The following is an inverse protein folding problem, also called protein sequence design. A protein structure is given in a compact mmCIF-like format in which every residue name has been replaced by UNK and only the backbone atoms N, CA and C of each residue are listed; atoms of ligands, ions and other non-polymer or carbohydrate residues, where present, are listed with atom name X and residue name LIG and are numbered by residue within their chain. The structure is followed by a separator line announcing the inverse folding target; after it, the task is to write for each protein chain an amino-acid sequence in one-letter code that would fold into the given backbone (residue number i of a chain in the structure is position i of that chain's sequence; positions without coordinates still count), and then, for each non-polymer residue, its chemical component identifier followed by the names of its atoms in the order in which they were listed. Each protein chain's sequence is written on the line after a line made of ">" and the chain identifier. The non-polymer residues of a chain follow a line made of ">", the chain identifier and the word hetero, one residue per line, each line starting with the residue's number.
data_IF_747674248922
#
_entry.id   IF_747674248922
#
_cell.length_a   1.000
_cell.length_b   1.000
_cell.length_c   1.000
_cell.angle_alpha   90.00
_cell.angle_beta   90.00
_cell.angle_gamma   90.00
#
_symmetry.space_group_name_H-M   'P 1'
#
loop_
_entity.id
_entity.type
_entity.pdbx_description
1 polymer ?
#
# COMPACT_ATOMS: atom_id res chain seq x y z
N UNK A 1 11.69 -13.78 -32.86
CA UNK A 1 11.50 -13.78 -31.02
C UNK A 1 11.58 -12.28 -30.79
N UNK A 2 10.45 -11.81 -30.62
CA UNK A 2 9.76 -10.76 -29.82
C UNK A 2 8.61 -10.85 -29.10
N UNK A 3 9.40 -10.46 -28.07
CA UNK A 3 8.06 -10.44 -26.66
C UNK A 3 7.58 -9.13 -26.70
N UNK A 4 6.69 -9.02 -27.16
CA UNK A 4 5.73 -8.16 -27.10
C UNK A 4 4.69 -7.70 -25.84
N UNK A 5 5.37 -7.32 -25.03
CA UNK A 5 4.98 -7.21 -23.73
C UNK A 5 3.59 -6.66 -23.61
N UNK A 6 2.25 -7.78 -23.32
CA UNK A 6 1.34 -7.56 -22.78
C UNK A 6 1.03 -6.04 -21.83
N UNK A 7 0.89 -5.05 -22.24
CA UNK A 7 0.52 -3.44 -21.35
C UNK A 7 -0.40 -3.49 -20.73
N UNK A 8 -0.04 -4.40 -19.73
CA UNK A 8 -1.67 -4.54 -18.85
C UNK A 8 -2.01 -3.54 -18.39
N UNK A 9 -3.18 -2.65 -18.80
CA UNK A 9 -3.74 -1.65 -17.99
C UNK A 9 -3.74 -1.38 -16.87
N UNK A 10 -2.72 -1.83 -16.11
CA UNK A 10 -3.25 -1.15 -14.56
C UNK A 10 -3.86 -0.07 -14.34
N UNK A 11 -4.76 0.28 -13.74
CA UNK A 11 -5.19 1.14 -13.41
C UNK A 11 -3.68 1.38 -11.86
N UNK A 12 -3.13 2.56 -12.48
CA UNK A 12 -1.95 2.73 -12.10
C UNK A 12 -2.49 4.07 -11.30
N UNK A 13 -1.92 3.26 -9.69
CA UNK A 13 -2.30 4.39 -8.88
C UNK A 13 -1.61 5.72 -9.16
N UNK A 14 -1.41 6.55 -9.34
CA UNK A 14 -0.37 7.84 -10.13
C UNK A 14 0.12 8.15 -8.86
N UNK A 15 0.52 6.95 -8.39
CA UNK A 15 1.27 7.62 -7.18
C UNK A 15 2.81 6.97 -7.36
N UNK A 16 3.44 7.96 -7.60
CA UNK A 16 4.95 7.63 -7.59
C UNK A 16 5.77 8.25 -6.38
N UNK A 17 7.12 7.67 -6.17
CA UNK A 17 7.96 8.30 -5.07
C UNK A 17 8.32 9.47 -4.64
N UNK A 18 8.12 10.10 -6.13
CA UNK A 18 8.45 11.34 -6.80
C UNK A 18 7.73 12.53 -6.43
N UNK A 19 6.44 11.71 -6.28
CA UNK A 19 5.49 12.71 -5.82
C UNK A 19 5.12 13.14 -4.20
N UNK A 20 5.92 12.04 -3.44
CA UNK A 20 5.28 11.80 -1.95
C UNK A 20 6.88 11.59 -1.56
N UNK A 21 8.24 11.74 -1.98
CA UNK A 21 9.49 11.76 -1.47
C UNK A 21 9.67 13.28 -0.89
N UNK A 22 10.64 13.07 0.40
CA UNK A 22 11.17 14.48 1.09
C UNK A 22 12.33 14.58 0.07
N UNK A 23 12.78 16.18 -0.59
CA UNK A 23 14.18 15.93 -1.24
C UNK A 23 15.32 16.59 0.22
N UNK A 24 14.58 16.72 1.30
CA UNK A 24 15.27 17.23 2.40
C UNK A 24 15.50 16.09 3.39
N UNK A 25 16.54 15.46 2.99
CA UNK A 25 17.25 14.33 3.80
C UNK A 25 18.36 14.16 4.65
N UNK A 26 18.98 13.71 5.62
CA UNK A 26 20.43 13.65 6.41
C UNK A 26 20.57 12.21 5.86
N UNK A 27 22.16 12.45 6.14
CA UNK A 27 22.98 11.30 5.40
C UNK A 27 24.14 11.64 6.08
N UNK A 28 24.33 10.33 6.43
CA UNK A 28 25.63 10.01 7.94
C UNK A 28 26.87 8.90 7.01
N UNK A 29 27.87 9.10 7.29
CA UNK A 29 28.55 7.70 7.15
C UNK A 29 28.48 6.77 8.44
N UNK A 30 28.51 5.09 8.11
CA UNK A 30 28.19 4.25 8.77
C UNK A 30 29.48 4.50 9.89
N UNK A 31 30.71 5.31 9.12
CA UNK A 31 31.85 4.76 10.41
C UNK A 31 31.62 5.92 12.00
N UNK A 32 30.56 6.91 11.26
CA UNK A 32 30.74 7.80 12.57
C UNK A 32 29.54 7.40 13.78
N UNK A 33 29.90 8.03 14.60
CA UNK A 33 29.39 7.18 16.10
C UNK A 33 28.09 8.47 16.50
N UNK A 34 27.17 7.20 16.80
CA UNK A 34 25.30 6.80 17.14
C UNK A 34 25.52 8.59 17.69
N UNK A 35 25.89 8.86 18.61
CA UNK A 35 25.94 10.15 19.46
C UNK A 35 26.06 11.55 18.29
N UNK A 36 26.22 11.54 17.07
CA UNK A 36 26.17 12.50 16.32
C UNK A 36 25.32 11.94 15.46
N UNK A 37 24.61 10.79 15.22
CA UNK A 37 23.01 10.72 15.15
C UNK A 37 21.94 10.86 15.82
N UNK A 38 22.64 10.46 16.89
CA UNK A 38 20.96 11.44 18.49
C UNK A 38 20.93 13.19 17.84
N UNK A 39 22.38 13.57 17.87
CA UNK A 39 22.21 15.17 17.74
C UNK A 39 21.50 15.56 16.63
N UNK A 40 22.00 14.82 15.41
CA UNK A 40 20.82 15.12 14.20
C UNK A 40 19.77 14.85 14.55
N UNK A 41 18.79 13.63 15.46
CA UNK A 41 17.64 13.37 15.18
C UNK A 41 16.79 14.83 16.18
N UNK A 42 17.80 15.23 17.40
CA UNK A 42 17.35 16.23 18.26
C UNK A 42 16.73 17.47 17.34
N UNK A 43 18.30 17.89 16.68
CA UNK A 43 18.17 19.54 15.92
C UNK A 43 17.18 19.30 14.39
N UNK A 44 17.11 18.37 14.02
CA UNK A 44 16.92 18.62 12.59
C UNK A 44 15.43 17.27 12.58
N UNK A 45 15.06 16.65 13.55
CA UNK A 45 13.81 15.96 13.59
C UNK A 45 13.76 15.16 12.07
N UNK A 46 14.70 14.41 11.73
CA UNK A 46 14.08 13.91 10.11
C UNK A 46 13.59 12.46 10.41
N UNK A 47 13.13 11.91 9.40
CA UNK A 47 12.10 10.79 9.51
C UNK A 47 13.14 9.49 9.85
N UNK A 48 14.20 9.37 8.82
CA UNK A 48 15.26 8.55 9.15
C UNK A 48 16.56 9.35 8.51
N UNK A 49 17.42 8.84 8.76
CA UNK A 49 18.99 8.86 8.24
C UNK A 49 19.60 7.97 7.51
N UNK A 50 19.87 8.33 6.36
CA UNK A 50 20.14 7.80 4.84
C UNK A 50 21.90 7.43 5.05
N UNK A 51 22.64 6.24 5.00
CA UNK A 51 23.41 5.58 5.69
C UNK A 51 24.34 4.99 4.35
N UNK A 52 25.84 5.95 4.11
CA UNK A 52 26.55 5.65 3.20
C UNK A 52 28.09 5.30 3.94
N UNK A 53 28.94 4.07 3.29
CA UNK A 53 30.40 3.96 3.29
C UNK A 53 30.86 5.10 3.16
N UNK A 54 32.30 4.84 3.41
CA UNK A 54 33.69 5.43 3.35
C UNK A 54 33.74 5.77 1.95
N UNK A 55 33.45 5.37 0.53
CA UNK A 55 33.31 5.35 -0.76
C UNK A 55 32.45 6.44 -1.28
N UNK A 56 31.03 6.64 -0.17
CA UNK A 56 29.92 7.43 -0.50
C UNK A 56 28.52 6.24 -1.03
N UNK A 57 28.86 4.94 -0.82
CA UNK A 57 28.03 3.92 -0.96
C UNK A 57 26.54 3.53 -0.13
N UNK A 58 25.76 3.69 -0.71
CA UNK A 58 24.41 3.62 0.57
C UNK A 58 24.41 2.05 0.97
N UNK A 59 24.22 1.90 2.23
CA UNK A 59 24.37 0.88 3.46
C UNK A 59 23.17 0.45 3.70
N UNK A 60 22.32 1.66 3.82
CA UNK A 60 21.02 1.69 4.77
C UNK A 60 20.50 2.88 5.44
N UNK A 61 19.50 2.69 6.16
CA UNK A 61 18.59 3.32 7.11
C UNK A 61 19.32 3.23 8.37
N UNK A 62 18.91 4.35 8.99
CA UNK A 62 19.37 4.25 10.67
C UNK A 62 18.05 5.36 11.04
N UNK A 63 16.93 4.74 12.07
CA UNK A 63 15.75 5.25 12.51
C UNK A 63 16.16 5.43 13.86
N UNK A 64 15.69 6.40 14.78
CA UNK A 64 15.71 6.69 15.62
C UNK A 64 15.02 6.10 16.90
N UNK A 65 13.98 5.42 16.48
CA UNK A 65 13.45 4.04 17.74
C UNK A 65 14.56 3.11 17.70
N UNK A 66 15.51 2.68 17.01
CA UNK A 66 16.31 1.72 16.73
C UNK A 66 17.47 2.04 18.02
N UNK A 67 18.10 3.47 17.73
CA UNK A 67 19.21 3.93 18.60
C UNK A 67 18.21 3.51 20.04
N UNK A 68 17.17 4.53 20.72
CA UNK A 68 15.88 3.84 21.86
C UNK A 68 16.15 2.32 22.25
N UNK A 69 15.83 1.68 21.09
CA UNK A 69 15.78 0.19 21.54
C UNK A 69 17.10 -0.76 22.10
N UNK A 70 18.11 -0.06 21.75
CA UNK A 70 19.50 -0.42 21.88
C UNK A 70 20.14 -0.04 23.22
N UNK A 71 20.11 -0.83 23.57
CA UNK A 71 21.18 -0.94 25.36
C UNK A 71 22.71 -0.88 24.80
N UNK A 72 23.47 0.10 24.07
CA UNK A 72 24.61 0.44 23.76
C UNK A 72 24.76 1.63 24.23
N UNK A 73 26.55 1.96 24.68
CA UNK A 73 26.75 3.41 24.72
C UNK A 73 27.14 4.23 23.55
N UNK A 74 26.06 5.18 22.90
CA UNK A 74 26.15 6.09 21.33
C UNK A 74 27.64 6.61 21.44
N UNK A 75 28.11 6.97 22.17
CA UNK A 75 29.46 7.63 22.49
C UNK A 75 30.98 6.81 21.67
N UNK A 76 30.34 4.91 21.62
CA UNK A 76 31.48 4.04 21.72
C UNK A 76 30.74 3.20 20.69
N UNK A 77 29.66 3.29 19.71
CA UNK A 77 29.05 2.36 18.75
C UNK A 77 28.84 3.42 17.70
N UNK A 78 29.14 2.81 16.47
CA UNK A 78 29.22 3.09 15.47
C UNK A 78 27.63 3.07 14.32
N UNK A 79 27.72 4.09 13.77
CA UNK A 79 26.15 4.42 12.86
C UNK A 79 25.65 2.78 12.23
N UNK A 80 27.14 2.29 11.97
CA UNK A 80 26.70 0.63 11.07
C UNK A 80 26.30 -0.20 11.79
N UNK A 81 26.17 0.11 13.28
CA UNK A 81 25.77 -1.26 14.19
C UNK A 81 24.40 -1.32 14.35
N UNK A 82 23.61 -0.44 13.97
CA UNK A 82 22.14 0.24 14.28
C UNK A 82 21.60 0.01 12.56
N UNK A 83 22.44 0.65 11.75
CA UNK A 83 21.91 0.79 10.31
C UNK A 83 21.17 -0.78 9.48
N UNK A 84 20.13 -0.46 8.96
CA UNK A 84 19.47 -1.32 8.15
C UNK A 84 19.43 -1.16 7.35
N UNK A 85 19.58 -2.29 6.42
CA UNK A 85 19.45 -2.04 4.80
C UNK A 85 18.06 -2.04 4.40
N UNK A 86 18.19 -1.63 3.47
CA UNK A 86 16.54 -1.91 3.07
C UNK A 86 16.65 -1.73 1.66
N UNK A 87 16.19 -2.28 0.28
CA UNK A 87 16.40 -1.88 -0.89
C UNK A 87 15.94 -0.33 -1.60
N UNK A 88 16.52 0.12 -2.01
CA UNK A 88 16.26 1.71 -2.13
C UNK A 88 15.19 1.46 -3.85
N UNK A 89 14.66 2.61 -3.72
CA UNK A 89 13.43 2.36 -4.79
C UNK A 89 13.95 3.29 -5.78
N UNK A 90 13.43 3.30 -7.39
CA UNK A 90 13.42 4.60 -8.24
C UNK A 90 12.30 5.95 -8.18
N UNK A 91 12.57 6.34 -8.76
CA UNK A 91 11.60 7.35 -8.96
C UNK A 91 10.07 7.09 -9.07
N UNK A 92 9.86 5.73 -9.94
CA UNK A 92 8.96 5.66 -11.04
C UNK A 92 8.68 3.88 -10.69
N UNK A 93 8.95 3.75 -9.45
CA UNK A 93 8.89 2.25 -8.46
C UNK A 93 7.03 2.41 -7.75
N UNK A 94 6.11 1.65 -8.34
CA UNK A 94 5.16 1.55 -7.84
C UNK A 94 5.30 1.61 -6.17
N UNK A 95 4.21 2.62 -5.31
CA UNK A 95 3.93 3.07 -4.27
C UNK A 95 4.01 2.20 -3.27
N UNK A 96 3.24 0.51 -3.91
CA UNK A 96 2.06 -0.54 -2.90
C UNK A 96 3.65 -1.14 -2.75
N UNK A 97 4.94 -1.05 -3.72
CA UNK A 97 6.14 -2.04 -3.55
C UNK A 97 6.68 -1.30 -2.41
N UNK A 98 7.03 0.08 -2.20
CA UNK A 98 7.71 0.70 -1.03
C UNK A 98 6.92 0.59 -0.05
N UNK A 99 5.81 0.77 0.13
CA UNK A 99 5.08 0.27 1.28
C UNK A 99 5.29 -1.12 1.67
N UNK A 100 5.19 -2.23 0.78
CA UNK A 100 5.81 -3.64 1.21
C UNK A 100 7.11 -3.73 2.17
N UNK A 101 8.27 -3.02 1.02
CA UNK A 101 9.74 -2.81 1.45
C UNK A 101 9.51 -2.54 2.60
N UNK A 102 8.97 -1.19 3.03
CA UNK A 102 8.88 -0.70 4.48
C UNK A 102 8.95 -1.80 5.87
N UNK A 103 7.76 -2.67 5.10
CA UNK A 103 7.11 -3.48 6.55
C UNK A 103 7.97 -4.67 6.52
N UNK A 104 8.32 -5.01 5.20
CA UNK A 104 9.25 -6.59 4.86
C UNK A 104 10.67 -5.77 6.00
N UNK A 105 11.09 -4.91 5.85
CA UNK A 105 12.36 -4.33 6.08
C UNK A 105 12.21 -3.50 7.75
N UNK A 106 11.01 -3.50 8.33
CA UNK A 106 10.34 -2.74 9.26
C UNK A 106 11.27 -1.42 9.59
N UNK A 107 11.28 -0.46 8.27
CA UNK A 107 12.29 0.71 8.05
C UNK A 107 10.89 1.70 8.43
N UNK A 108 10.94 2.69 8.27
CA UNK A 108 9.77 4.08 8.84
C UNK A 108 9.76 4.66 7.57
N UNK A 109 11.15 4.50 6.71
CA UNK A 109 11.40 5.54 5.16
C UNK A 109 12.65 4.53 4.35
N UNK A 110 12.29 5.01 3.13
CA UNK A 110 13.04 4.16 2.27
C UNK A 110 13.65 5.24 1.45
N UNK A 111 14.97 5.43 0.87
CA UNK A 111 15.44 6.17 0.44
C UNK A 111 14.87 5.96 -1.63
N UNK A 112 15.01 6.96 -2.27
CA UNK A 112 14.93 6.97 -3.58
C UNK A 112 16.09 7.64 -4.26
N UNK A 113 16.23 6.57 -5.48
CA UNK A 113 17.63 6.91 -6.16
C UNK A 113 17.23 7.44 -7.70
N UNK A 114 17.73 8.11 -8.37
CA UNK A 114 17.52 8.06 -9.78
C UNK A 114 17.23 6.32 -10.66
N UNK A 115 16.63 6.52 -11.29
CA UNK A 115 16.25 5.16 -11.90
C UNK A 115 17.20 4.33 -12.90
N UNK A 116 18.47 5.47 -13.39
CA UNK A 116 19.74 4.46 -13.92
C UNK A 116 20.81 4.25 -12.52
N UNK A 117 20.47 4.82 -11.44
CA UNK A 117 21.29 3.96 -10.93
C UNK A 117 20.83 3.04 -10.63
N UNK A 118 22.37 1.68 -10.89
CA UNK A 118 22.65 0.44 -10.31
C UNK A 118 22.93 0.32 -8.67
N UNK A 119 22.59 -1.01 -8.61
CA UNK A 119 22.85 -1.01 -7.02
C UNK A 119 24.01 -0.63 -6.37
N UNK A 120 25.29 -1.05 -7.11
CA UNK A 120 26.44 -0.24 -7.08
C UNK A 120 27.14 0.86 -7.34
N UNK A 121 26.34 1.93 -7.88
CA UNK A 121 26.30 3.06 -8.37
C UNK A 121 25.50 3.90 -7.45
N UNK A 122 24.62 3.33 -6.16
CA UNK A 122 24.00 4.44 -5.61
C UNK A 122 24.71 5.03 -4.20
N UNK A 123 25.13 6.37 -4.68
CA UNK A 123 26.24 7.52 -3.59
C UNK A 123 24.70 7.99 -2.74
N UNK A 124 25.16 8.86 -2.63
CA UNK A 124 24.85 10.26 -2.28
C UNK A 124 24.28 11.11 -2.64
N UNK A 125 24.94 12.01 -3.68
CA UNK A 125 24.69 12.15 -5.32
C UNK A 125 23.39 12.04 -6.21
N UNK A 126 23.21 10.81 -5.94
CA UNK A 126 22.19 10.01 -7.00
C UNK A 126 21.17 9.85 -6.06
N UNK A 127 21.31 10.19 -4.82
CA UNK A 127 20.02 9.80 -3.83
C UNK A 127 19.45 11.21 -4.32
N UNK A 128 17.93 11.08 -4.46
CA UNK A 128 16.77 11.95 -4.64
C UNK A 128 16.66 12.85 -3.65
N UNK A 129 15.91 11.58 -2.06
CA UNK A 129 15.20 12.22 -1.62
C UNK A 129 14.76 10.60 -0.80
N UNK A 130 14.18 10.52 0.31
CA UNK A 130 13.25 9.67 0.76
C UNK A 130 12.02 9.77 0.78
N UNK A 131 11.24 8.38 0.72
CA UNK A 131 9.76 8.52 1.08
C UNK A 131 9.61 7.92 2.54
N UNK A 132 9.19 8.55 3.30
CA UNK A 132 8.15 8.08 4.93
C UNK A 132 7.26 7.37 4.84
N UNK A 133 6.54 6.79 5.82
CA UNK A 133 5.70 6.05 6.13
C UNK A 133 4.26 6.90 6.03
N UNK A 134 4.32 8.08 6.71
CA UNK A 134 3.28 9.19 6.64
C UNK A 134 3.25 9.77 5.59
N UNK A 135 4.13 10.10 4.90
CA UNK A 135 3.86 10.82 3.46
C UNK A 135 3.57 9.90 2.59
N UNK A 136 3.31 8.55 2.59
CA UNK A 136 3.11 7.23 1.66
C UNK A 136 1.67 7.03 2.21
N UNK A 137 1.53 7.05 3.39
CA UNK A 137 0.18 7.24 4.01
C UNK A 137 -1.07 8.24 3.37
N UNK A 138 -0.15 9.58 3.88
CA UNK A 138 -1.08 10.81 3.37
C UNK A 138 -1.81 10.80 1.51
N UNK A 139 -0.56 10.64 1.09
CA UNK A 139 -0.70 10.34 -0.46
C UNK A 139 -1.53 9.07 -0.86
N UNK A 140 -1.71 8.28 -0.42
CA UNK A 140 -2.41 6.65 -0.44
C UNK A 140 -4.05 7.33 0.16
N UNK A 141 -4.09 8.36 1.20
CA UNK A 141 -5.39 8.47 1.86
C UNK A 141 -6.10 9.90 0.76
N UNK A 142 -5.56 10.82 0.19
CA UNK A 142 -5.45 11.59 -0.25
C UNK A 142 -5.94 11.23 -1.87
N UNK A 143 -5.25 10.75 -2.53
CA UNK A 143 -5.32 10.22 -4.12
C UNK A 143 -6.19 8.87 -4.04
N UNK A 144 -6.20 8.02 -3.71
CA UNK A 144 -6.89 6.90 -3.47
C UNK A 144 -8.56 6.71 -2.89
N UNK A 145 -9.00 5.89 -3.07
CA UNK A 145 -10.40 5.74 -2.14
C UNK A 145 -9.73 4.40 -1.30
N UNK A 146 -8.80 4.44 -0.74
CA UNK A 146 -8.34 4.04 0.51
C UNK A 146 -8.90 4.84 1.80
N UNK A 147 -8.32 6.44 0.97
CA UNK A 147 -8.94 7.19 2.45
C UNK A 147 -10.27 7.47 2.51
N UNK A 148 -11.11 6.73 1.82
CA UNK A 148 -12.94 6.58 2.45
C UNK A 148 -12.74 5.65 2.99
N UNK A 149 -12.35 4.48 3.64
CA UNK A 149 -12.43 3.68 4.09
C UNK A 149 -13.02 3.73 5.44
N UNK A 150 -13.27 2.94 6.52
CA UNK A 150 -13.86 3.19 7.47
C UNK A 150 -12.55 2.83 8.83
N UNK A 151 -11.94 3.33 9.60
CA UNK A 151 -11.00 2.79 10.49
C UNK A 151 -11.24 1.70 10.89
N UNK A 152 -12.36 1.41 11.64
CA UNK A 152 -12.84 0.17 12.46
C UNK A 152 -12.14 -1.27 11.80
N UNK A 153 -12.18 -1.19 10.23
CA UNK A 153 -11.85 -2.28 9.44
C UNK A 153 -10.68 -2.75 9.54
N UNK A 154 -9.40 -1.90 10.17
CA UNK A 154 -8.17 -1.94 10.05
C UNK A 154 -7.53 -2.03 11.54
N UNK A 155 -8.34 -0.76 12.78
CA UNK A 155 -7.95 -1.38 13.84
C UNK A 155 -7.87 -2.73 14.59
N UNK A 156 -6.79 -2.86 15.50
CA UNK A 156 -6.40 -4.10 16.16
C UNK A 156 -7.22 -3.97 17.38
N UNK A 157 -8.23 -4.66 17.76
CA UNK A 157 -9.38 -4.48 18.87
C UNK A 157 -9.01 -5.22 20.40
N UNK A 158 -8.05 -6.68 20.02
CA UNK A 158 -7.55 -7.37 21.09
C UNK A 158 -6.65 -6.05 21.74
N UNK A 159 -6.87 -5.31 22.48
CA UNK A 159 -6.03 -4.39 22.91
C UNK A 159 -5.35 -5.24 24.39
N UNK A 160 -3.82 -4.79 24.63
CA UNK A 160 -3.11 -5.15 25.57
C UNK A 160 -3.16 -3.56 26.09
N UNK A 161 -3.85 -3.33 27.45
CA UNK A 161 -3.45 -2.18 28.01
C UNK A 161 -2.80 -2.38 29.56
N UNK A 162 -2.32 -0.78 29.95
CA UNK A 162 -1.97 -1.31 31.34
C UNK A 162 -2.77 -0.05 32.06
N UNK A 163 -2.42 -0.08 33.29
CA UNK A 163 -3.35 0.71 34.28
C UNK A 163 -2.17 2.03 35.10
N UNK A 164 -2.45 3.28 35.00
CA UNK A 164 -2.04 4.24 35.59
C UNK A 164 -0.42 3.81 36.54
N UNK A 165 -1.55 3.24 37.57
CA UNK A 165 -0.35 2.79 38.67
C UNK A 165 0.44 1.37 38.20
N UNK A 166 0.91 0.46 37.12
CA UNK A 166 1.43 0.17 36.62
C UNK A 166 3.16 0.73 36.59
N UNK A 167 4.21 -0.04 36.68
CA UNK A 167 5.27 0.60 36.96
C UNK A 167 5.94 0.50 35.42
N UNK A 168 7.21 1.56 34.94
CA UNK A 168 7.72 1.14 33.65
C UNK A 168 8.59 0.01 33.58
N UNK A 169 8.67 -0.94 34.71
CA UNK A 169 9.32 -1.94 34.44
C UNK A 169 8.19 -2.91 33.84
N UNK A 170 6.77 -2.90 34.24
CA UNK A 170 5.31 -4.03 34.05
C UNK A 170 5.51 -3.43 32.04
N UNK A 171 5.74 -1.92 31.88
CA UNK A 171 5.02 -1.75 30.60
C UNK A 171 6.26 -1.83 29.38
N UNK A 172 7.91 -1.82 30.40
CA UNK A 172 8.89 -2.85 29.36
C UNK A 172 8.38 -4.35 29.33
N UNK A 173 8.07 -4.67 30.08
CA UNK A 173 8.05 -6.61 30.19
C UNK A 173 6.81 -6.73 29.22
N UNK A 174 5.23 -5.97 29.44
CA UNK A 174 4.39 -6.31 28.52
C UNK A 174 4.65 -6.19 26.99
N UNK A 175 5.35 -4.72 26.67
CA UNK A 175 6.10 -4.72 25.16
C UNK A 175 7.02 -5.60 24.53
N UNK A 176 7.64 -6.39 25.69
CA UNK A 176 8.87 -7.44 24.74
C UNK A 176 7.86 -8.89 25.04
N UNK A 177 7.17 -8.92 25.80
CA UNK A 177 6.15 -9.93 25.86
C UNK A 177 5.05 -10.57 24.66
N UNK A 178 4.54 -8.91 24.01
CA UNK A 178 3.60 -8.70 23.15
C UNK A 178 4.36 -8.52 21.71
N UNK A 179 5.57 -8.34 21.86
CA UNK A 179 5.99 -7.49 20.43
C UNK A 179 5.81 -6.00 20.19
N UNK A 180 4.71 -4.99 20.94
CA UNK A 180 4.30 -4.27 20.97
C UNK A 180 5.37 -2.85 21.19
N UNK A 181 5.07 -1.81 20.87
CA UNK A 181 5.96 -0.36 21.18
C UNK A 181 5.01 0.53 22.01
N UNK A 182 3.78 0.48 21.96
CA UNK A 182 3.04 1.29 23.02
C UNK A 182 1.27 0.40 23.49
N UNK A 183 1.37 1.17 24.36
CA UNK A 183 -0.20 0.57 25.01
C UNK A 183 -0.93 1.69 25.53
N UNK A 184 -2.38 1.20 25.44
CA UNK A 184 -3.67 2.41 25.85
C UNK A 184 -3.39 1.80 27.63
N UNK A 185 -3.38 3.53 28.41
CA UNK A 185 -3.61 2.89 30.06
C UNK A 185 -4.78 3.25 30.17
N UNK A 186 -5.68 2.49 31.03
CA UNK A 186 -7.16 2.42 31.06
C UNK A 186 -7.18 2.22 32.82
N UNK A 187 -7.86 3.18 33.65
CA UNK A 187 -8.84 3.53 34.52
C UNK A 187 -9.98 3.81 34.36
N UNK A 188 -10.93 2.38 35.06
CA UNK A 188 -12.13 2.47 35.30
C UNK A 188 -12.66 2.08 34.03
N UNK A 189 -12.40 1.46 33.15
CA UNK A 189 -12.31 0.80 31.55
C UNK A 189 -12.67 2.37 30.67
N UNK A 190 -12.04 3.50 31.09
CA UNK A 190 -11.79 4.30 30.31
C UNK A 190 -10.84 4.15 29.94
N UNK A 191 -10.06 5.06 28.60
CA UNK A 191 -8.42 5.21 28.52
C UNK A 191 -8.51 7.08 29.32
N UNK A 192 -7.34 7.04 30.20
CA UNK A 192 -6.68 8.17 30.20
C UNK A 192 -5.50 8.42 29.99
N UNK A 193 -4.97 7.38 29.16
CA UNK A 193 -3.27 8.00 28.32
C UNK A 193 -2.76 6.65 27.20
N UNK A 194 -1.40 7.53 26.79
CA UNK A 194 -1.06 6.31 25.91
C UNK A 194 0.56 5.83 26.11
N UNK A 195 0.83 4.99 26.88
CA UNK A 195 2.51 5.06 27.35
C UNK A 195 3.39 4.06 25.76
N UNK A 196 4.78 4.77 25.17
CA UNK A 196 5.13 4.27 24.09
C UNK A 196 6.38 4.01 24.99
N UNK A 197 7.24 2.84 23.67
CA UNK A 197 8.77 2.87 24.40
C UNK A 197 9.32 4.08 24.22
N UNK A 198 8.60 5.00 23.10
CA UNK A 198 9.46 6.61 22.89
C UNK A 198 9.76 7.27 24.47
N UNK A 199 8.36 7.22 24.85
CA UNK A 199 7.96 8.08 26.02
C UNK A 199 9.05 7.85 27.39
N UNK A 200 8.90 6.26 27.28
CA UNK A 200 10.19 5.67 28.18
C UNK A 200 11.48 5.94 28.14
N UNK A 201 11.68 6.03 27.01
CA UNK A 201 13.15 6.26 26.49
C UNK A 201 13.66 7.41 26.64
N UNK A 202 12.72 8.36 26.13
CA UNK A 202 13.37 9.98 26.44
C UNK A 202 13.32 10.22 27.62
N UNK A 203 12.26 9.72 28.42
CA UNK A 203 12.16 10.44 30.31
C UNK A 203 13.50 9.50 31.09
N UNK A 204 13.46 7.87 31.02
CA UNK A 204 14.16 7.34 31.73
C UNK A 204 15.61 6.34 31.01
N UNK A 205 16.00 6.43 29.98
CA UNK A 205 16.97 5.52 29.41
C UNK A 205 18.19 6.72 28.60
N UNK A 206 17.27 8.28 28.11
CA UNK A 206 18.49 9.25 27.43
C UNK A 206 19.50 9.69 28.65
N UNK A 207 20.87 9.75 28.38
CA UNK A 207 21.51 10.76 29.82
C UNK A 207 20.94 12.03 29.37
N UNK A 208 21.02 12.80 30.25
CA UNK A 208 20.73 13.65 30.33
C UNK A 208 21.94 14.49 30.50
N UNK A 209 22.11 15.68 29.88
CA UNK A 209 23.27 16.37 29.66
C UNK A 209 23.67 16.86 31.14
N UNK A 210 23.24 16.64 31.92
CA UNK A 210 23.77 17.44 33.26
C UNK A 210 24.20 16.36 35.00
N UNK A 211 23.84 14.99 34.35
CA UNK A 211 23.93 14.14 35.26
C UNK A 211 25.78 14.02 35.17
N UNK A 212 26.37 14.39 36.33
CA UNK A 212 27.93 14.66 36.72
C UNK A 212 28.05 12.72 37.27
N UNK A 213 28.86 12.21 36.89
CA UNK A 213 29.67 10.76 36.83
C UNK A 213 29.60 10.26 38.25
N UNK A 214 29.19 10.71 38.96
CA UNK A 214 29.08 10.36 40.83
C UNK A 214 27.34 10.05 41.10
N UNK A 215 26.58 10.45 40.11
CA UNK A 215 25.51 9.83 40.55
C UNK A 215 24.93 8.79 40.01
N UNK A 216 25.39 8.03 39.33
CA UNK A 216 25.03 6.93 38.58
C UNK A 216 25.24 5.41 39.44
N UNK A 217 26.10 5.82 40.34
CA UNK A 217 26.57 4.22 41.10
C UNK A 217 25.35 4.07 42.24
N UNK A 218 24.04 4.57 42.90
CA UNK A 218 22.88 4.14 43.67
C UNK A 218 21.76 4.24 43.36
N UNK A 219 21.39 4.82 42.10
CA UNK A 219 19.88 4.84 41.45
C UNK A 219 19.65 4.20 40.77
N UNK A 220 20.13 3.38 39.96
CA UNK A 220 20.17 2.45 38.62
C UNK A 220 18.86 1.84 38.76
N UNK A 221 17.88 1.35 39.68
CA UNK A 221 16.94 0.64 40.10
C UNK A 221 15.17 1.59 40.31
N UNK A 222 15.54 2.73 40.62
CA UNK A 222 14.60 3.68 41.17
C UNK A 222 13.58 3.93 39.77
N UNK A 223 14.10 3.97 38.15
CA UNK A 223 13.32 4.71 37.43
C UNK A 223 12.47 3.78 36.80
N UNK A 224 12.80 2.62 37.21
CA UNK A 224 11.80 1.49 36.26
C UNK A 224 10.76 0.92 37.20
N UNK A 225 10.40 1.70 38.67
CA UNK A 225 9.55 1.66 39.60
C UNK A 225 8.70 2.81 39.36
N UNK A 226 9.15 3.55 39.09
CA UNK A 226 7.91 5.04 38.03
C UNK A 226 6.67 4.34 38.24
N UNK A 227 5.04 4.93 38.99
CA UNK A 227 4.06 4.63 37.87
C UNK A 227 4.48 5.25 36.69
N UNK A 228 3.67 4.37 35.63
CA UNK A 228 3.13 5.14 33.91
C UNK A 228 2.48 6.14 33.91
N UNK A 229 1.64 6.32 35.05
CA UNK A 229 0.95 8.13 35.04
C UNK A 229 1.68 9.34 34.97
N UNK A 230 2.89 8.97 35.42
CA UNK A 230 4.02 10.09 35.26
C UNK A 230 4.64 10.00 33.75
N UNK A 231 4.67 9.15 33.13
CA UNK A 231 4.76 8.82 31.91
C UNK A 231 4.61 9.07 30.87
N UNK A 232 2.87 8.38 30.61
CA UNK A 232 2.43 8.53 29.52
C UNK A 232 2.12 9.62 29.26
N UNK A 233 1.41 9.92 27.46
CA UNK A 233 0.94 10.44 26.57
C UNK A 233 -0.67 11.26 27.03
N UNK A 234 -0.81 12.42 27.42
CA UNK A 234 -2.10 12.93 27.36
C UNK A 234 -2.06 14.31 26.84
N UNK A 235 -3.12 14.71 26.55
CA UNK A 235 -4.60 14.63 25.99
C UNK A 235 -4.46 13.26 24.81
N UNK A 236 -5.47 12.20 24.90
CA UNK A 236 -5.60 11.15 23.73
C UNK A 236 -5.95 11.71 22.30
N UNK A 237 -5.30 11.15 21.11
CA UNK A 237 -5.75 11.81 20.33
C UNK A 237 -6.88 10.29 20.17
N UNK A 238 -7.81 10.67 19.06
CA UNK A 238 -8.76 9.15 19.24
C UNK A 238 -9.51 9.82 17.40
N UNK A 239 -10.41 8.82 16.97
CA UNK A 239 -10.90 8.77 15.94
C UNK A 239 -12.08 7.74 16.22
N UNK A 240 -13.60 7.96 16.19
CA UNK A 240 -15.05 7.40 16.29
C UNK A 240 -14.48 5.84 15.17
N UNK A 241 -15.08 4.87 15.16
CA UNK A 241 -15.11 3.65 14.73
C UNK A 241 -15.44 4.07 13.15
N UNK A 242 -16.45 4.55 12.95
CA UNK A 242 -16.89 5.32 11.45
C UNK A 242 -16.09 6.05 10.82
N UNK A 243 -15.33 6.82 11.67
CA UNK A 243 -14.09 7.84 10.73
C UNK A 243 -13.40 7.60 9.85
N UNK A 244 -12.79 8.23 9.34
CA UNK A 244 -12.60 7.70 7.91
C UNK A 244 -10.56 7.39 8.23
N UNK A 245 -10.47 6.62 7.36
CA UNK A 245 -8.62 6.62 7.34
C UNK A 245 -7.94 7.96 6.98
N UNK A 246 -8.66 8.96 6.14
CA UNK A 246 -8.01 10.16 5.51
C UNK A 246 -8.02 11.04 7.10
N UNK A 247 -8.74 10.57 8.02
CA UNK A 247 -8.89 11.56 9.07
C UNK A 247 -7.71 10.91 9.77
N UNK A 248 -7.33 9.74 10.60
CA UNK A 248 -6.79 9.29 11.02
C UNK A 248 -5.41 9.51 10.50
N UNK A 249 -4.99 9.60 9.50
CA UNK A 249 -3.70 9.89 8.66
C UNK A 249 -3.37 11.27 9.21
N UNK A 250 -4.43 12.08 9.01
CA UNK A 250 -4.14 13.68 9.24
C UNK A 250 -4.13 13.86 10.40
N UNK A 251 -4.77 12.72 10.98
CA UNK A 251 -4.10 13.62 13.01
C UNK A 251 -2.81 12.50 13.33
N UNK A 252 -2.68 11.44 12.65
CA UNK A 252 -1.42 11.03 12.88
C UNK A 252 -0.14 11.92 12.46
N UNK A 253 -0.16 12.82 11.32
CA UNK A 253 0.92 13.44 10.96
C UNK A 253 0.95 15.30 11.18
N UNK A 254 -0.14 15.94 11.97
CA UNK A 254 -0.60 16.83 12.53
C UNK A 254 -0.07 16.90 14.00
N UNK A 255 -0.02 15.39 14.44
CA UNK A 255 0.27 15.46 15.85
C UNK A 255 1.81 14.95 16.21
N UNK A 256 2.25 14.40 14.93
CA UNK A 256 3.66 13.58 14.80
C UNK A 256 3.46 12.33 15.55
N UNK A 257 2.44 11.98 15.03
CA UNK A 257 2.11 10.73 16.20
C UNK A 257 2.00 9.58 15.33
N UNK A 258 2.45 8.10 15.72
CA UNK A 258 2.49 6.96 14.96
C UNK A 258 1.03 5.90 14.81
N UNK A 259 0.42 6.61 15.60
CA UNK A 259 -0.98 5.69 16.14
C UNK A 259 -1.79 6.70 16.47
N UNK A 260 -3.42 5.97 16.55
CA UNK A 260 -4.81 6.98 16.98
C UNK A 260 -5.14 6.20 18.07
N UNK A 261 -6.42 6.25 18.81
CA UNK A 261 -7.55 5.26 19.19
C UNK A 261 -8.44 5.38 18.29
N UNK A 262 -9.31 4.14 18.75
CA UNK A 262 -10.37 4.25 18.19
C UNK A 262 -11.58 4.26 19.35
N UNK A 263 -12.36 5.31 19.48
CA UNK A 263 -12.95 5.39 20.81
C UNK A 263 -14.53 5.53 20.52
N UNK A 264 -15.17 4.89 21.25
CA UNK A 264 -16.91 5.58 20.95
C UNK A 264 -17.23 5.73 22.78
N UNK A 265 -18.02 6.67 22.88
CA UNK A 265 -18.49 7.15 23.93
C UNK A 265 -17.37 6.63 24.70
N UNK A 266 -16.21 7.81 25.10
CA UNK A 266 -15.28 7.11 26.02
C UNK A 266 -14.82 5.38 26.34
N UNK A 267 -15.18 4.79 25.15
CA UNK A 267 -14.90 3.38 25.62
C UNK A 267 -13.58 3.65 24.33
N UNK A 268 -12.48 2.95 24.83
CA UNK A 268 -11.53 2.49 23.65
C UNK A 268 -11.69 0.89 22.88
N UNK A 269 -12.14 1.41 21.74
CA UNK A 269 -12.04 -0.26 20.69
C UNK A 269 -11.80 -0.60 20.35
N UNK A 270 -10.54 0.12 19.84
CA UNK A 270 -9.35 -0.39 19.44
C UNK A 270 -8.13 0.93 19.17
N UNK A 271 -7.33 0.20 18.85
CA UNK A 271 -5.87 0.91 18.07
C UNK A 271 -5.52 0.97 17.00
N UNK A 272 -5.28 2.25 16.12
CA UNK A 272 -4.83 1.76 14.48
C UNK A 272 -3.59 2.28 14.21
N UNK A 273 -2.78 1.95 13.94
CA UNK A 273 -0.93 2.10 13.65
C UNK A 273 -0.64 3.15 12.18
N UNK A 274 0.38 3.40 12.07
CA UNK A 274 0.76 3.53 10.87
C UNK A 274 1.15 2.17 10.42
N UNK A 275 1.63 1.22 10.74
CA UNK A 275 1.85 0.25 10.14
C UNK A 275 1.17 -0.66 9.97
N UNK A 276 -0.36 -0.89 10.29
CA UNK A 276 -1.53 -1.28 10.31
C UNK A 276 -2.43 -1.03 9.24
N UNK A 277 -1.75 0.46 8.78
CA UNK A 277 -2.53 1.60 7.68
C UNK A 277 -1.64 0.50 6.54
N UNK A 278 -0.06 1.00 6.54
CA UNK A 278 0.43 0.20 5.31
C UNK A 278 0.16 -1.62 4.83
N UNK A 279 0.13 -1.95 6.12
CA UNK A 279 -0.53 -3.41 6.20
C UNK A 279 -1.84 -3.18 4.59
N UNK A 280 -3.17 -2.67 5.65
CA UNK A 280 -4.23 -2.37 4.85
C UNK A 280 -4.00 -1.84 3.70
N UNK A 281 -3.69 -0.48 3.36
CA UNK A 281 -3.15 -0.46 1.88
C UNK A 281 -2.67 -1.43 0.92
N UNK A 282 -1.59 -2.04 1.62
CA UNK A 282 -1.27 -3.05 0.84
C UNK A 282 -2.05 -4.03 -0.25
N UNK A 283 -2.86 -4.75 1.23
CA UNK A 283 -4.53 -5.22 0.71
C UNK A 283 -5.18 -4.49 -0.10
N UNK A 284 -5.62 -3.73 0.25
CA UNK A 284 -6.37 -2.82 -0.58
C UNK A 284 -5.90 -2.59 -1.65
N UNK A 285 -5.11 -2.48 -2.45
CA UNK A 285 -4.89 -2.16 -3.22
C UNK A 285 -4.16 -3.89 -4.23
N UNK A 286 -3.79 -4.90 -3.77
CA UNK A 286 -3.76 -6.06 -4.10
C UNK A 286 -5.23 -6.58 -4.34
N UNK A 287 -5.74 -6.13 -3.25
CA UNK A 287 -7.89 -6.91 -3.83
C UNK A 287 -8.37 -6.03 -5.28
N UNK A 288 -8.05 -4.60 -5.20
CA UNK A 288 -7.98 -4.05 -6.55
C UNK A 288 -7.57 -4.90 -7.99
N UNK A 289 -6.24 -5.27 -7.67
CA UNK A 289 -5.53 -6.25 -8.50
C UNK A 289 -6.00 -7.46 -9.05
N UNK A 290 -7.22 -7.67 -8.18
CA UNK A 290 -7.55 -9.52 -8.33
C UNK A 290 -9.26 -8.91 -8.68
N UNK A 291 -9.70 -7.64 -8.69
CA UNK A 291 -10.87 -7.16 -9.53
C UNK A 291 -10.41 -7.00 -10.67
N UNK A 292 -9.57 -8.03 -11.65
CA UNK A 292 -9.56 -7.38 -13.01
C UNK A 292 -10.07 -8.46 -13.98
N UNK A 293 -10.53 -7.94 -14.56
CA UNK A 293 -10.69 -8.76 -16.28
C UNK A 293 -9.71 -8.32 -17.38
N UNK A 294 -8.97 -9.17 -17.41
CA UNK A 294 -7.80 -9.73 -18.64
C UNK A 294 -8.46 -9.61 -19.48
N UNK A 295 -7.61 -8.79 -20.88
CA UNK A 295 -8.35 -8.89 -22.52
C UNK A 295 -7.05 -9.95 -22.70
N UNK A 296 -7.46 -11.18 -23.86
CA UNK A 296 -6.31 -11.44 -25.00
C UNK A 296 -7.11 -11.34 -25.83
N UNK A 297 -6.27 -11.45 -26.58
CA UNK A 297 -6.32 -11.09 -28.14
C UNK A 297 -5.57 -12.86 -29.15
N UNK A 298 -6.83 -13.33 -29.91
CA UNK A 298 -5.99 -14.67 -30.73
C UNK A 298 -6.47 -14.44 -32.27
N UNK A 299 -5.77 -15.46 -32.88
CA UNK A 299 -6.53 -15.35 -34.52
C UNK A 299 -5.80 -14.21 -35.04
N UNK A 300 -6.47 -13.87 -36.22
CA UNK A 300 -5.80 -13.10 -37.24
C UNK A 300 -6.07 -11.30 -36.93
N UNK A 301 -6.16 -11.30 -36.01
CA UNK A 301 -6.05 -9.68 -35.59
C UNK A 301 -4.76 -8.55 -35.94
N UNK A 302 -3.63 -9.51 -36.31
CA UNK A 302 -2.80 -8.51 -37.21
C UNK A 302 -3.24 -7.91 -38.44
N UNK A 303 -3.98 -8.44 -39.02
CA UNK A 303 -4.74 -8.22 -40.29
C UNK A 303 -5.67 -7.27 -40.36
N UNK A 304 -5.86 -6.45 -39.27
CA UNK A 304 -6.75 -5.67 -38.44
C UNK A 304 -6.30 -4.48 -38.93
N UNK A 305 -6.63 -2.99 -39.63
CA UNK A 305 -5.85 -1.80 -39.87
C UNK A 305 -6.19 -1.30 -38.39
N UNK A 306 -4.88 -0.66 -38.29
CA UNK A 306 -4.33 -0.32 -36.79
C UNK A 306 -5.43 0.89 -36.21
N UNK A 307 -5.95 1.65 -36.48
CA UNK A 307 -7.48 2.56 -36.74
C UNK A 307 -8.03 1.52 -36.15
N UNK A 308 -8.71 1.03 -36.41
CA UNK A 308 -9.91 -0.07 -36.46
C UNK A 308 -9.37 -0.81 -35.17
N UNK A 309 -8.08 -1.36 -34.97
CA UNK A 309 -7.61 -1.94 -33.79
C UNK A 309 -8.07 -0.87 -32.72
N UNK A 310 -7.26 -0.04 -32.98
CA UNK A 310 -7.28 1.41 -31.53
C UNK A 310 -8.52 1.61 -30.88
N UNK A 311 -9.68 1.51 -31.89
CA UNK A 311 -11.33 1.60 -31.09
C UNK A 311 -11.72 -0.09 -30.69
N UNK A 312 -11.42 -0.86 -30.94
CA UNK A 312 -11.45 -2.10 -30.57
C UNK A 312 -10.69 -2.35 -29.67
N UNK A 313 -9.65 -1.98 -28.91
CA UNK A 313 -8.96 -1.92 -27.35
C UNK A 313 -9.61 -1.06 -26.80
N UNK A 314 -9.87 0.43 -27.11
CA UNK A 314 -10.51 1.32 -26.30
C UNK A 314 -11.68 0.63 -25.70
N UNK A 315 -13.15 0.27 -26.32
CA UNK A 315 -13.70 -0.37 -26.44
C UNK A 315 -13.62 -1.85 -25.41
N UNK A 316 -12.85 -2.41 -25.22
CA UNK A 316 -12.31 -3.66 -24.83
C UNK A 316 -11.78 -3.45 -23.15
N UNK A 317 -10.94 -1.93 -22.91
CA UNK A 317 -11.02 -1.81 -21.90
C UNK A 317 -12.35 -0.86 -21.27
N UNK A 318 -13.12 -0.50 -21.84
CA UNK A 318 -14.38 -0.01 -21.25
C UNK A 318 -15.05 -1.01 -20.78
N UNK A 319 -15.08 -2.70 -21.63
CA UNK A 319 -16.05 -3.63 -21.49
C UNK A 319 -15.08 -4.40 -19.89
N UNK A 320 -14.10 -4.64 -20.26
CA UNK A 320 -13.56 -5.11 -18.75
C UNK A 320 -13.60 -4.13 -17.62
N UNK A 321 -13.66 -2.92 -17.73
CA UNK A 321 -14.15 -2.42 -16.11
C UNK A 321 -15.32 -2.32 -16.17
N UNK A 322 -16.14 -2.59 -17.17
CA UNK A 322 -17.62 -2.97 -16.61
C UNK A 322 -18.00 -4.27 -16.33
N UNK A 323 -16.96 -5.12 -16.37
CA UNK A 323 -17.14 -6.94 -16.28
C UNK A 323 -16.41 -6.76 -14.78
N UNK A 324 -15.27 -6.02 -14.92
CA UNK A 324 -14.76 -6.50 -13.12
C UNK A 324 -15.48 -5.67 -12.12
N UNK A 325 -16.71 -4.84 -12.35
CA UNK A 325 -17.41 -4.55 -11.68
C UNK A 325 -18.69 -5.47 -11.12
N UNK A 326 -18.99 -6.60 -12.12
CA UNK A 326 -19.74 -7.42 -11.70
C UNK A 326 -19.06 -8.99 -11.14
N UNK A 327 -17.73 -9.10 -11.89
CA UNK A 327 -16.67 -10.29 -11.38
C UNK A 327 -15.34 -9.95 -10.69
N UNK A 328 -15.30 -10.38 -9.94
CA UNK A 328 -14.07 -10.20 -9.01
C UNK A 328 -12.41 -10.04 -10.04
N UNK A 329 -12.88 -11.53 -10.75
CA UNK A 329 -11.58 -11.74 -11.94
C UNK A 329 -12.51 -12.12 -13.05
N UNK A 330 -11.79 -12.26 -14.46
CA UNK A 330 -12.37 -13.25 -15.48
C UNK A 330 -11.27 -12.50 -16.36
N UNK A 331 -11.42 -13.40 -17.32
CA UNK A 331 -10.25 -13.44 -18.72
C UNK A 331 -11.50 -13.02 -20.32
N UNK A 332 -11.35 -12.07 -20.79
CA UNK A 332 -12.06 -12.13 -21.79
C UNK A 332 -11.40 -12.38 -23.06
N UNK A 333 -11.51 -13.50 -23.55
CA UNK A 333 -10.62 -13.83 -25.15
C UNK A 333 -11.44 -13.26 -25.83
N UNK A 334 -11.19 -12.81 -27.26
CA UNK A 334 -11.61 -12.24 -28.05
C UNK A 334 -10.30 -12.89 -29.41
N UNK A 335 -11.59 -13.82 -30.21
CA UNK A 335 -10.90 -14.40 -31.21
C UNK A 335 -11.25 -13.66 -32.22
N UNK A 336 -10.41 -13.40 -33.65
CA UNK A 336 -10.46 -12.84 -34.85
C UNK A 336 -9.90 -14.04 -35.47
N UNK A 337 -10.95 -13.78 -36.72
CA UNK A 337 -11.32 -15.05 -37.89
C UNK A 337 -10.99 -14.29 -39.03
N UNK A 338 -10.31 -13.80 -40.18
CA UNK A 338 -10.05 -13.33 -41.30
C UNK A 338 -11.21 -14.90 -42.61
N UNK A 339 -12.38 -14.65 -43.25
CA UNK A 339 -13.01 -15.30 -43.87
C UNK A 339 -12.02 -15.08 -45.56
N UNK A 340 -11.34 -15.95 -45.47
CA UNK A 340 -11.04 -15.19 -47.52
C UNK A 340 -12.68 -15.49 -48.22
N UNK A 341 -12.58 -14.69 -49.16
CA UNK A 341 -13.83 -15.05 -49.94
C UNK A 341 -13.42 -15.89 -50.96
N UNK A 342 -13.81 -16.79 -50.90
CA UNK A 342 -13.58 -18.00 -51.89
C UNK A 342 -14.05 -17.41 -52.87
N UNK A 343 -13.07 -17.73 -54.09
CA UNK A 343 -13.52 -17.20 -55.50
C UNK A 343 -14.04 -18.37 -56.33
N UNK A 344 -15.43 -18.56 -55.92
CA UNK A 344 -16.54 -19.12 -56.62
C UNK A 344 -16.68 -18.47 -58.22
N UNK A 345 -16.07 -19.00 -59.37
CA UNK A 345 -16.52 -18.52 -60.51
C UNK A 345 -16.98 -18.44 -61.18
N UNK A 346 -17.89 -17.26 -60.98
CA UNK A 346 -19.03 -17.37 -61.52
C UNK A 346 -19.13 -16.08 -62.91
N UNK A 347 -18.73 -16.83 -63.72
CA UNK A 347 -18.59 -16.45 -65.03
C UNK A 347 -20.04 -15.28 -65.75
N UNK A 348 -19.33 -14.04 -65.11
CA UNK A 348 -19.60 -12.76 -65.66
C UNK A 348 -19.22 -11.53 -65.28
N UNK A 349 -17.86 -11.35 -66.01
CA UNK A 349 -17.01 -10.14 -66.01
C UNK A 349 -17.88 -9.00 -64.96
N UNK A 350 -17.40 -8.86 -63.92
CA UNK A 350 -17.07 -7.48 -63.85
C UNK A 350 -16.83 -7.79 -61.94
N UNK A 351 -15.34 -7.39 -61.80
CA UNK A 351 -14.77 -7.33 -60.52
C UNK A 351 -15.34 -5.93 -59.74
N UNK A 352 -16.14 -5.81 -58.94
CA UNK A 352 -16.19 -5.01 -58.34
C UNK A 352 -14.92 -4.85 -57.19
N UNK A 353 -13.79 -4.05 -56.98
CA UNK A 353 -13.10 -4.42 -56.03
C UNK A 353 -13.85 -3.25 -54.12
N UNK A 354 -14.75 -3.87 -53.90
CA UNK A 354 -15.46 -3.51 -52.82
C UNK A 354 -15.97 -4.48 -51.89
N UNK A 355 -15.23 -5.81 -52.32
CA UNK A 355 -15.45 -6.70 -51.40
C UNK A 355 -14.92 -6.64 -50.11
N UNK A 356 -15.54 -5.81 -49.25
CA UNK A 356 -15.27 -5.38 -47.41
C UNK A 356 -14.72 -6.48 -47.22
N UNK A 357 -13.42 -6.65 -46.31
CA UNK A 357 -13.00 -7.84 -45.49
C UNK A 357 -14.26 -8.41 -44.79
N UNK A 358 -14.21 -9.83 -44.77
CA UNK A 358 -15.16 -10.55 -44.33
C UNK A 358 -14.48 -11.27 -42.52
N UNK A 359 -15.31 -11.32 -41.66
CA UNK A 359 -14.51 -11.32 -40.66
C UNK A 359 -15.43 -12.59 -39.68
N UNK A 360 -14.92 -13.53 -38.86
CA UNK A 360 -15.75 -13.80 -38.19
C UNK A 360 -15.31 -13.71 -36.23
N UNK A 361 -15.64 -13.11 -35.23
CA UNK A 361 -15.31 -12.36 -34.61
C UNK A 361 -15.82 -13.68 -32.86
N UNK A 362 -15.03 -14.09 -32.28
CA UNK A 362 -15.57 -14.65 -31.47
C UNK A 362 -15.21 -14.08 -29.94
N UNK A 363 -15.95 -13.70 -28.97
CA UNK A 363 -15.33 -13.21 -27.60
C UNK A 363 -15.81 -14.52 -26.93
N UNK A 364 -15.20 -14.50 -25.85
CA UNK A 364 -14.99 -15.31 -24.40
C UNK A 364 -15.02 -14.76 -23.56
N UNK A 365 -15.83 -14.61 -21.91
CA UNK A 365 -15.90 -14.33 -20.84
C UNK A 365 -15.36 -15.30 -19.85
N UNK A 366 -14.37 -15.29 -19.41
CA UNK A 366 -14.24 -16.97 -18.54
C UNK A 366 -14.11 -16.30 -17.50
N UNK A 367 -15.17 -16.69 -16.25
CA UNK A 367 -14.81 -16.72 -14.77
C UNK A 367 -14.57 -17.78 -14.08
N UNK A 368 -14.41 -17.86 -12.72
CA UNK A 368 -14.13 -19.12 -12.02
C UNK A 368 -15.25 -19.66 -11.79
N UNK A 369 -16.90 -19.45 -12.06
CA UNK A 369 -17.95 -19.74 -11.70
C UNK A 369 -19.13 -19.86 -13.09
N UNK A 370 -18.67 -19.34 -14.00
CA UNK A 370 -18.94 -19.14 -15.87
C UNK A 370 -18.22 -18.90 -16.83
N UNK A 371 -19.06 -19.60 -17.62
CA UNK A 371 -18.43 -19.15 -19.16
C UNK A 371 -19.57 -18.55 -20.23
N UNK A 372 -18.96 -17.01 -20.11
CA UNK A 372 -20.20 -16.63 -21.28
C UNK A 372 -19.36 -16.53 -22.94
N UNK A 373 -20.29 -16.59 -23.52
CA UNK A 373 -19.69 -16.26 -25.12
C UNK A 373 -20.97 -15.82 -26.48
N UNK A 374 -20.23 -14.86 -26.82
CA UNK A 374 -20.68 -14.55 -28.44
C UNK A 374 -19.77 -14.76 -29.86
N UNK A 375 -20.62 -15.14 -30.77
CA UNK A 375 -19.52 -14.72 -32.36
C UNK A 375 -20.37 -14.18 -33.10
N UNK A 376 -19.97 -13.25 -34.06
CA UNK A 376 -20.99 -12.81 -34.93
C UNK A 376 -19.82 -13.00 -36.28
N UNK A 377 -20.33 -12.61 -36.98
CA UNK A 377 -19.93 -13.23 -38.68
C UNK A 377 -20.45 -11.79 -39.46
N UNK A 378 -19.43 -11.19 -40.25
CA UNK A 378 -20.13 -10.29 -41.63
C UNK A 378 -18.56 -9.25 -42.23
N UNK A 379 -19.05 -8.42 -42.57
CA UNK A 379 -17.75 -7.33 -43.05
C UNK A 379 -17.68 -6.64 -42.30
N UNK A 380 -16.52 -5.82 -42.72
CA UNK A 380 -15.52 -4.89 -41.58
C UNK A 380 -15.56 -5.79 -39.70
N UNK A 381 -14.09 -5.41 -39.45
CA UNK A 381 -14.11 -6.63 -38.49
C UNK A 381 -14.94 -5.25 -37.10
N UNK A 382 -14.97 -4.25 -37.26
CA UNK A 382 -15.61 -3.16 -36.52
C UNK A 382 -16.93 -3.23 -35.79
N UNK A 383 -17.73 -3.38 -36.91
CA UNK A 383 -19.41 -3.50 -36.78
C UNK A 383 -19.55 -4.81 -36.36
N UNK A 384 -18.61 -6.20 -36.66
CA UNK A 384 -19.02 -7.38 -36.10
C UNK A 384 -18.58 -7.52 -34.40
N UNK A 385 -17.29 -6.74 -34.38
CA UNK A 385 -16.86 -6.38 -32.99
C UNK A 385 -18.18 -5.85 -31.93
N UNK A 386 -18.43 -4.84 -32.50
CA UNK A 386 -19.50 -4.06 -31.52
C UNK A 386 -20.68 -5.41 -31.35
N UNK A 387 -21.19 -5.86 -32.23
CA UNK A 387 -22.40 -7.24 -32.40
C UNK A 387 -22.30 -8.10 -31.43
N UNK A 388 -20.68 -8.69 -30.96
CA UNK A 388 -19.94 -9.54 -29.94
C UNK A 388 -20.15 -9.02 -28.93
N UNK A 389 -19.53 -7.60 -28.71
CA UNK A 389 -19.63 -6.89 -27.44
C UNK A 389 -20.84 -6.99 -27.03
N UNK A 390 -21.82 -6.22 -27.62
CA UNK A 390 -23.12 -5.78 -26.90
C UNK A 390 -23.80 -7.14 -26.58
N UNK A 391 -23.88 -8.50 -27.08
CA UNK A 391 -24.52 -9.77 -27.21
C UNK A 391 -23.69 -10.28 -25.67
N UNK A 392 -22.27 -10.14 -25.60
CA UNK A 392 -21.54 -10.38 -24.30
C UNK A 392 -22.13 -9.56 -22.79
N UNK A 393 -22.22 -8.38 -23.35
CA UNK A 393 -22.51 -7.59 -21.78
C UNK A 393 -23.94 -7.96 -21.76
N UNK A 394 -24.83 -8.21 -23.03
CA UNK A 394 -26.17 -8.55 -22.50
C UNK A 394 -26.57 -9.69 -21.41
N UNK A 395 -25.55 -10.88 -21.75
CA UNK A 395 -25.77 -12.67 -21.14
C UNK A 395 -25.41 -12.15 -19.68
N UNK A 396 -24.16 -11.18 -19.90
CA UNK A 396 -23.45 -11.19 -18.70
C UNK A 396 -24.71 -10.08 -17.90
N UNK A 397 -25.00 -9.26 -17.87
CA UNK A 397 -25.69 -8.34 -16.98
C UNK A 397 -27.41 -9.23 -17.25
N UNK A 398 -28.04 -10.16 -17.81
CA UNK A 398 -29.29 -10.92 -17.28
C UNK A 398 -28.70 -11.86 -16.54
N UNK A 399 -27.94 -12.92 -16.21
CA UNK A 399 -27.31 -13.62 -15.41
C UNK A 399 -27.15 -13.23 -13.94
N UNK A 400 -26.45 -11.80 -13.82
CA UNK A 400 -26.48 -10.60 -12.68
C UNK A 400 -28.02 -10.43 -12.43
N UNK A 401 -28.91 -10.25 -12.92
CA UNK A 401 -30.34 -10.04 -12.46
C UNK A 401 -31.01 -10.85 -12.07
N UNK A 402 -30.85 -12.48 -12.75
CA UNK A 402 -31.14 -13.54 -12.16
C UNK A 402 -30.49 -14.17 -11.37
N UNK A 403 -29.23 -14.04 -10.57
CA UNK A 403 -29.01 -14.42 -9.44
C UNK A 403 -29.31 -13.05 -8.65
N UNK A 404 -29.79 -11.53 -8.73
CA UNK A 404 -30.19 -10.78 -7.92
C UNK A 404 -31.79 -11.45 -7.39
N UNK A 405 -32.37 -11.85 -8.32
CA UNK A 405 -33.96 -12.40 -8.28
C UNK A 405 -33.75 -13.46 -7.25
N UNK A 406 -33.13 -14.51 -7.39
CA UNK A 406 -32.83 -15.84 -6.69
C UNK A 406 -32.51 -15.58 -5.51
N UNK A 407 -31.63 -14.36 -4.96
CA UNK A 407 -31.57 -14.13 -3.53
C UNK A 407 -32.27 -13.14 -2.72
N UNK A 408 -33.20 -12.53 -3.37
CA UNK A 408 -34.33 -11.94 -2.81
C UNK A 408 -35.65 -12.90 -2.36
N UNK A 409 -35.35 -13.85 -3.35
CA UNK A 409 -36.40 -14.93 -3.16
C UNK A 409 -35.96 -15.68 -1.78
N UNK A 410 -34.79 -15.77 -1.51
CA UNK A 410 -34.19 -16.93 -0.75
C UNK A 410 -34.22 -16.07 0.64
N UNK A 411 -34.48 -14.32 0.48
CA UNK A 411 -34.51 -13.78 1.95
C UNK A 411 -35.98 -13.62 1.82
N UNK A 412 -36.43 -13.83 1.09
CA UNK A 412 -38.43 -13.81 1.38
C UNK A 412 -38.57 -14.96 1.97
N UNK A 413 -38.50 -15.91 1.84
CA UNK A 413 -38.65 -17.70 2.54
C UNK A 413 -38.14 -17.48 3.93
N UNK A 414 -37.15 -16.62 4.55
CA UNK A 414 -36.86 -16.65 5.77
C UNK A 414 -37.05 -16.00 6.77
N UNK A 415 -38.22 -15.11 6.14
CA UNK A 415 -39.06 -13.83 6.82
C UNK A 415 -40.68 -14.54 7.46
N UNK A 416 -40.63 -15.75 6.78
CA UNK A 416 -42.09 -15.80 7.37
C UNK A 416 -42.51 -16.74 8.64
N UNK A 417 -43.14 -16.52 9.61
CA UNK A 417 -43.34 -16.96 10.92
C UNK A 417 -43.06 -18.45 10.71
#
# INVERSE_FOLDING_TARGET
>A
MCCCGAASAVLEMEISPKDVMSERFVALSEEEMLSKAITVFEERSPEAIVVFDSNGTYKGVLSERWIYRARIDPRRTKVKSLTRFVSAVSEDTNIVEVARKMLESGVQAVPVFKASASAASRTAEKCLGIVSDIRLLSAAAEKTPFGKEEVKKYATTNLIYLRPKDSVAKALATFREHAISRAPVLEGGKVVGIITMHDIVTRFLMPRERATFGDFAGEKLRPLSVPIEGVMSSPLISVPPEGKVKDAVSLMRENDISSVLIEERERCMGILTKRDLLEAFIKFSTVKERRRVEVQFAGDYDDIDAFQMSHIQSDLDVLAKKLAKIYEEGLLVVHFKRIKAGIEASEAGEASEEAGEHFNIRMRFITPQNVFSAQAEGFGALDVFERVKDSIERKVFEEKELKREKRRKERGHEREP
#
